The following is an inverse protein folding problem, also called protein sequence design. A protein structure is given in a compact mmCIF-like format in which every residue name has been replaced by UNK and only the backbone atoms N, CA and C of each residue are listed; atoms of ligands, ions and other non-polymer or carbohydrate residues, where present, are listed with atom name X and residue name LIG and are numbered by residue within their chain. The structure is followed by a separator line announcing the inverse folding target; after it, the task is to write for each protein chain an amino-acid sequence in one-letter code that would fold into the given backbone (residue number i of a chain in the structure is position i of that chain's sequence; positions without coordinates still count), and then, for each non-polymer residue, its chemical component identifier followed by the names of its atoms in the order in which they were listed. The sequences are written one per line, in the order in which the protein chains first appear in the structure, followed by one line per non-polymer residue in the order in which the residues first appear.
data_IF_693555860107
#
_entry.id   IF_693555860107
#
_cell.length_a   1.000
_cell.length_b   1.000
_cell.length_c   1.000
_cell.angle_alpha   90.00
_cell.angle_beta   90.00
_cell.angle_gamma   90.00
#
_symmetry.space_group_name_H-M   'P 1'
#
loop_
_entity.id
_entity.type
_entity.pdbx_description
1 polymer ?
#
# COMPACT_ATOMS: atom_id res chain seq x y z
N UNK A 1 -7.06 -8.85 1.85
CA UNK A 1 -7.20 -9.93 1.86
C UNK A 1 -7.97 -10.44 1.02
N UNK A 2 -7.18 -11.40 0.05
CA UNK A 2 -7.96 -11.80 -0.77
C UNK A 2 -6.82 -12.71 -2.01
N UNK A 3 -7.39 -13.27 -3.50
CA UNK A 3 -5.96 -13.39 -4.36
C UNK A 3 -5.22 -12.32 -4.56
N UNK A 4 -3.19 -13.81 -4.78
CA UNK A 4 -2.33 -13.40 -5.09
C UNK A 4 -2.24 -12.15 -6.43
N UNK A 5 -2.10 -11.12 -6.53
CA UNK A 5 -1.64 -10.59 -7.26
C UNK A 5 -2.75 -9.62 -7.21
N UNK A 6 -3.96 -9.17 -6.62
CA UNK A 6 -4.89 -8.24 -6.16
C UNK A 6 -4.10 -6.89 -5.68
N UNK A 7 -2.64 -7.02 -4.93
CA UNK A 7 -1.86 -5.86 -4.44
C UNK A 7 -1.06 -4.93 -5.30
N UNK A 8 -0.57 -5.12 -6.76
CA UNK A 8 -0.28 -4.35 -7.37
C UNK A 8 -1.40 -3.20 -8.04
N UNK A 9 -2.59 -3.81 -8.45
CA UNK A 9 -3.25 -2.40 -8.61
C UNK A 9 -3.54 -1.92 -7.52
N UNK A 10 -3.76 -2.31 -6.37
CA UNK A 10 -3.79 -1.23 -5.17
C UNK A 10 -3.19 -0.63 -4.75
N UNK A 11 -1.54 -0.93 -4.90
CA UNK A 11 0.15 -0.28 -4.69
C UNK A 11 -0.37 0.83 -5.78
N UNK A 12 -0.29 0.56 -7.03
CA UNK A 12 -0.80 1.52 -8.12
C UNK A 12 -1.71 2.84 -8.13
N UNK A 13 -2.60 2.87 -7.70
CA UNK A 13 -4.03 3.52 -7.30
C UNK A 13 -3.52 4.52 -6.08
N UNK A 14 -3.27 3.81 -5.01
CA UNK A 14 -2.53 4.23 -3.50
C UNK A 14 -1.40 5.35 -3.72
N UNK A 15 -0.36 4.63 -4.85
CA UNK A 15 0.45 5.33 -4.79
C UNK A 15 0.52 6.82 -5.95
N UNK A 16 -0.34 6.64 -6.94
CA UNK A 16 -0.98 7.96 -7.68
C UNK A 16 -1.63 8.62 -6.86
N UNK A 17 -2.82 7.99 -5.88
CA UNK A 17 -3.00 9.51 -4.73
C UNK A 17 -2.07 10.09 -4.05
N UNK A 18 -1.44 9.47 -3.48
CA UNK A 18 -0.13 9.91 -2.63
C UNK A 18 0.42 10.87 -2.94
N UNK A 19 0.72 10.50 -4.38
CA UNK A 19 1.83 11.71 -4.85
C UNK A 19 1.20 13.07 -5.18
N UNK A 20 0.21 13.03 -5.17
CA UNK A 20 -1.28 13.98 -5.03
C UNK A 20 -0.60 15.19 -3.80
N UNK A 21 -1.27 14.44 -2.79
CA UNK A 21 -0.07 14.80 -1.38
C UNK A 21 1.42 15.51 -0.98
N UNK A 22 1.96 15.05 -2.35
CA UNK A 22 3.32 15.42 -1.99
C UNK A 22 4.20 13.55 -0.95
N UNK A 23 3.23 12.88 -0.81
CA UNK A 23 3.58 12.20 0.04
C UNK A 23 4.15 10.28 -0.98
N UNK A 24 5.21 9.97 -0.20
CA UNK A 24 5.74 9.13 -1.21
C UNK A 24 5.27 7.58 -0.27
N UNK A 25 4.28 6.78 -1.53
CA UNK A 25 3.60 5.60 -1.10
C UNK A 25 4.10 4.36 -0.40
N UNK A 26 5.28 4.32 -1.08
CA UNK A 26 6.20 2.85 -0.69
C UNK A 26 6.83 3.19 1.13
N UNK A 27 7.20 4.55 0.77
CA UNK A 27 8.22 5.04 2.63
C UNK A 27 7.05 4.97 3.44
N UNK A 28 5.70 5.54 3.48
CA UNK A 28 4.19 5.46 3.94
C UNK A 28 3.81 4.52 4.36
N UNK A 29 3.82 3.43 3.62
CA UNK A 29 3.24 2.29 3.95
C UNK A 29 4.56 0.84 4.43
N UNK A 30 5.76 1.64 4.28
CA UNK A 30 6.61 0.71 5.31
C UNK A 30 6.30 1.17 6.44
N UNK A 31 5.90 2.48 6.85
CA UNK A 31 5.76 2.70 8.46
C UNK A 31 4.58 2.37 8.85
N UNK A 32 3.67 2.08 8.05
CA UNK A 32 2.04 1.38 8.58
C UNK A 32 2.51 0.09 8.87
N UNK A 33 3.37 -0.79 7.90
CA UNK A 33 3.57 -1.90 8.44
C UNK A 33 4.45 -2.15 9.82
N UNK A 34 5.21 -1.50 10.13
CA UNK A 34 6.19 -1.47 11.34
C UNK A 34 5.26 -1.02 12.82
N UNK A 35 4.06 0.37 12.09
CA UNK A 35 3.34 0.16 13.22
C UNK A 35 1.71 -0.63 13.57
N UNK A 36 1.94 -1.87 12.39
CA UNK A 36 0.66 -2.64 12.81
C UNK A 36 -0.16 -2.27 12.17
N UNK A 37 -0.49 -1.10 11.31
CA UNK A 37 -1.70 -0.22 10.67
C UNK A 37 -2.06 -0.53 9.12
N UNK A 38 -1.02 -1.79 8.49
CA UNK A 38 -1.37 -2.25 7.26
C UNK A 38 -1.02 -3.75 7.16
N UNK A 39 -2.18 -4.45 6.57
CA UNK A 39 -2.10 -6.14 7.14
C UNK A 39 -2.80 -6.26 5.54
N UNK A 40 -1.32 -7.42 5.02
CA UNK A 40 -1.78 -8.06 3.79
C UNK A 40 -2.13 -9.12 3.83
N UNK A 41 -3.08 -10.10 3.36
CA UNK A 41 -3.27 -11.57 3.14
C UNK A 41 -3.79 -12.00 1.93
N UNK A 42 -2.36 -12.73 1.23
CA UNK A 42 -3.53 -12.85 -0.16
C UNK A 42 -2.53 -14.36 -0.01
N UNK A 43 -3.27 -14.94 -0.82
CA UNK A 43 -3.69 -16.60 -0.72
C UNK A 43 -3.56 -16.97 -2.69
#
# INVERSE_FOLDING_TARGET
CGLKGMEGGIDEALTAAAAKEDVDWTTYRQQMKKAHRWHVETY
#
